data_IF_946006570083
#
_entry.id   IF_946006570083
#
_cell.length_a   1.000
_cell.length_b   1.000
_cell.length_c   1.000
_cell.angle_alpha   90.00
_cell.angle_beta   90.00
_cell.angle_gamma   90.00
#
_symmetry.space_group_name_H-M   'P 1'
#
loop_
_entity.id
_entity.type
_entity.pdbx_description
1 polymer ?
#
# COMPACT_ATOMS: atom_id res chain seq x y z
N UNK A 1 -4.35 12.97 -28.12
CA UNK A 1 -4.16 13.04 -26.57
C UNK A 1 -4.26 11.31 -26.29
N UNK A 2 -3.87 10.59 -25.21
CA UNK A 2 -3.39 9.63 -24.98
C UNK A 2 -4.90 8.65 -24.73
N UNK A 3 -4.87 7.65 -25.82
CA UNK A 3 -6.38 6.38 -25.45
C UNK A 3 -6.62 5.77 -24.08
N UNK A 4 -5.15 6.43 -23.58
CA UNK A 4 -5.62 5.65 -21.84
C UNK A 4 -6.28 6.30 -20.86
N UNK A 5 -6.77 7.79 -20.80
CA UNK A 5 -7.92 8.39 -20.70
C UNK A 5 -9.62 7.96 -20.64
N UNK A 6 -9.76 6.66 -21.81
CA UNK A 6 -10.79 6.29 -22.13
C UNK A 6 -10.99 4.97 -21.94
N UNK A 7 -10.05 4.38 -21.00
CA UNK A 7 -9.81 2.97 -20.21
C UNK A 7 -11.28 2.57 -19.85
N UNK A 8 -11.76 1.63 -19.97
CA UNK A 8 -12.92 1.25 -18.92
C UNK A 8 -12.38 0.99 -17.16
N UNK A 9 -13.37 1.73 -16.62
CA UNK A 9 -12.96 1.58 -15.04
C UNK A 9 -12.71 -0.05 -14.45
N UNK A 10 -13.32 -0.93 -14.98
CA UNK A 10 -12.98 -2.51 -15.02
C UNK A 10 -11.54 -2.66 -14.98
N UNK A 11 -11.05 -2.26 -16.10
CA UNK A 11 -9.52 -2.35 -16.29
C UNK A 11 -8.65 -0.87 -15.61
N UNK A 12 -9.04 0.12 -15.01
CA UNK A 12 -8.32 0.83 -14.11
C UNK A 12 -8.13 0.32 -12.92
N UNK A 13 -9.23 -0.37 -12.64
CA UNK A 13 -9.18 -1.44 -11.32
C UNK A 13 -8.39 -1.95 -11.36
N UNK A 14 -8.02 -2.58 -12.27
CA UNK A 14 -7.55 -4.32 -12.37
C UNK A 14 -5.72 -3.88 -12.10
N UNK A 15 -5.67 -2.75 -12.76
CA UNK A 15 -4.12 -1.57 -12.82
C UNK A 15 -3.81 -1.75 -11.54
N UNK A 16 -4.89 -0.80 -10.82
CA UNK A 16 -4.66 -0.45 -9.53
C UNK A 16 -4.37 -1.47 -8.81
N UNK A 17 -5.19 -2.56 -8.62
CA UNK A 17 -4.97 -3.56 -7.54
C UNK A 17 -3.49 -4.57 -8.05
N UNK A 18 -2.77 -4.14 -8.98
CA UNK A 18 -1.35 -4.79 -9.30
C UNK A 18 -0.03 -3.64 -9.01
N UNK A 19 -0.88 -2.69 -8.47
CA UNK A 19 -0.04 -1.36 -8.16
C UNK A 19 0.63 -2.13 -6.66
N UNK A 20 1.89 -2.34 -6.36
CA UNK A 20 2.53 -2.81 -5.25
C UNK A 20 2.82 -1.80 -4.09
N UNK A 21 3.06 -0.71 -4.10
CA UNK A 21 3.53 0.69 -3.37
C UNK A 21 2.81 1.55 -3.60
N UNK A 22 2.44 2.82 -2.13
CA UNK A 22 2.05 3.65 -1.74
C UNK A 22 1.94 4.71 -3.07
N UNK A 23 3.08 4.70 -3.16
CA UNK A 23 3.89 6.00 -3.97
C UNK A 23 3.33 6.06 -5.31
N UNK A 24 3.00 4.29 -6.31
CA UNK A 24 2.22 4.61 -7.39
C UNK A 24 1.04 4.16 -7.38
N UNK A 25 0.36 4.59 -6.26
CA UNK A 25 -1.31 4.95 -5.98
C UNK A 25 -1.78 6.10 -5.71
N UNK A 26 -0.64 6.77 -5.49
CA UNK A 26 -0.18 8.45 -5.81
C UNK A 26 -0.38 9.01 -6.98
N UNK A 27 0.54 8.58 -7.55
CA UNK A 27 0.63 8.45 -9.11
C UNK A 27 -0.16 8.17 -9.97
N UNK A 28 -1.15 7.10 -9.70
CA UNK A 28 -2.54 6.93 -10.68
C UNK A 28 -3.40 7.68 -10.39
N UNK A 29 -3.85 8.10 -9.03
CA UNK A 29 -4.82 9.19 -8.68
C UNK A 29 -4.12 10.67 -9.48
N UNK A 30 -3.07 11.12 -10.17
CA UNK A 30 -2.61 12.10 -10.27
C UNK A 30 -2.80 12.04 -11.92
N UNK A 31 -2.92 10.85 -12.68
CA UNK A 31 -2.94 11.26 -14.01
C UNK A 31 -3.82 12.22 -14.68
N UNK A 32 -5.01 11.90 -14.33
CA UNK A 32 -6.14 12.58 -14.85
C UNK A 32 -7.28 12.34 -14.40
N UNK A 33 -8.54 12.89 -14.64
CA UNK A 33 -10.12 13.30 -13.72
C UNK A 33 -10.74 11.41 -13.64
N UNK A 34 -10.73 10.64 -14.66
CA UNK A 34 -11.39 9.03 -14.92
C UNK A 34 -10.55 8.10 -13.89
N UNK A 35 -8.64 8.60 -14.18
CA UNK A 35 -8.07 7.80 -13.36
C UNK A 35 -8.56 8.06 -11.73
N UNK A 36 -8.16 9.40 -11.29
CA UNK A 36 -8.77 9.50 -9.85
C UNK A 36 -9.93 9.09 -9.52
N UNK A 37 -11.26 9.11 -9.95
CA UNK A 37 -12.15 8.50 -10.13
C UNK A 37 -12.19 6.89 -9.80
N UNK A 38 -11.58 6.51 -9.66
CA UNK A 38 -11.62 5.27 -10.03
C UNK A 38 -10.47 4.49 -8.65
N UNK A 39 -9.42 6.13 -8.34
CA UNK A 39 -8.41 6.03 -6.98
C UNK A 39 -9.50 6.19 -5.38
N UNK A 40 -10.38 7.30 -5.81
CA UNK A 40 -11.17 7.46 -4.94
C UNK A 40 -12.18 6.51 -4.30
N UNK A 41 -12.74 5.51 -5.47
CA UNK A 41 -13.50 4.41 -5.29
C UNK A 41 -12.73 3.10 -4.21
N UNK A 42 -11.72 3.39 -4.70
CA UNK A 42 -11.08 1.90 -3.92
C UNK A 42 -9.94 2.26 -2.70
N UNK A 43 -10.02 1.64 -1.94
CA UNK A 43 -8.99 1.82 -0.66
C UNK A 43 -7.87 1.07 -1.26
N UNK A 44 -6.83 1.59 -1.53
CA UNK A 44 -5.77 1.59 -1.53
C UNK A 44 -5.34 -0.30 -0.32
N UNK A 45 -4.77 -1.36 -0.90
CA UNK A 45 -4.38 -2.43 -0.08
C UNK A 45 -3.37 -2.08 1.03
N UNK A 46 -4.23 -1.61 1.89
CA UNK A 46 -2.93 -1.11 3.34
C UNK A 46 -2.07 -1.88 3.51
N UNK A 47 -1.99 -3.26 2.90
CA UNK A 47 -0.80 -4.12 3.37
C UNK A 47 0.18 -3.86 1.76
N UNK A 48 0.90 -3.43 2.45
CA UNK A 48 2.51 -3.48 1.32
C UNK A 48 2.53 -4.41 0.66
N UNK A 49 2.84 -4.83 -0.30
CA UNK A 49 3.05 -6.04 -1.48
C UNK A 49 4.53 -6.83 -0.89
N UNK A 50 5.14 -6.04 0.02
CA UNK A 50 6.52 -6.07 0.37
C UNK A 50 7.00 -7.11 1.33
N UNK A 51 8.06 -7.71 1.30
CA UNK A 51 8.36 -8.68 2.39
C UNK A 51 8.21 -8.19 4.02
N UNK A 52 7.63 -9.17 5.06
CA UNK A 52 7.66 -7.86 6.25
C UNK A 52 8.88 -8.50 7.16
N UNK A 53 9.40 -8.04 7.83
CA UNK A 53 10.55 -8.27 8.33
C UNK A 53 10.09 -7.86 9.51
N UNK A 54 10.00 -9.33 10.56
CA UNK A 54 9.74 -9.43 11.88
C UNK A 54 11.15 -8.79 13.01
N UNK A 55 11.48 -8.04 13.71
CA UNK A 55 12.93 -7.67 14.37
C UNK A 55 11.90 -8.43 15.81
N UNK A 56 13.09 -9.27 16.26
CA UNK A 56 13.11 -9.58 17.43
C UNK A 56 12.84 -8.63 18.19
N UNK A 57 12.14 -8.36 19.41
CA UNK A 57 12.75 -7.39 20.25
C UNK A 57 13.83 -7.30 20.83
N UNK A 58 14.44 -6.22 21.22
CA UNK A 58 16.01 -6.18 21.89
C UNK A 58 15.08 -6.23 23.43
N UNK A 59 15.87 -6.69 24.35
CA UNK A 59 14.88 -7.38 25.64
C UNK A 59 14.77 -6.52 26.63
N UNK A 60 14.36 -4.84 26.35
CA UNK A 60 13.85 -4.03 27.35
C UNK A 60 12.69 -3.08 27.19
N UNK A 61 11.58 -3.90 28.20
CA UNK A 61 10.54 -3.00 28.44
C UNK A 61 9.77 -2.98 27.25
N UNK A 62 8.58 -3.64 27.09
CA UNK A 62 6.94 -2.88 26.70
C UNK A 62 6.72 -3.75 25.51
N UNK A 63 6.49 -5.23 25.30
CA UNK A 63 5.23 -6.05 25.15
C UNK A 63 5.24 -5.39 23.72
N UNK A 64 5.32 -4.61 22.03
CA UNK A 64 4.93 -4.52 21.21
C UNK A 64 5.72 -5.27 20.08
N UNK A 65 5.23 -6.24 19.30
CA UNK A 65 5.99 -6.91 18.52
C UNK A 65 5.88 -5.84 17.36
N UNK A 66 7.55 -5.43 16.77
CA UNK A 66 7.62 -4.20 15.89
C UNK A 66 7.50 -5.08 14.51
N UNK A 67 7.04 -4.73 12.99
CA UNK A 67 7.40 -5.39 11.90
C UNK A 67 7.84 -4.22 11.07
N UNK A 68 8.73 -4.46 10.22
CA UNK A 68 9.33 -3.68 9.57
C UNK A 68 9.10 -4.42 8.01
N UNK A 69 8.27 -2.91 7.41
CA UNK A 69 7.96 -3.43 6.19
C UNK A 69 9.40 -2.73 5.62
N UNK A 70 9.84 -3.67 4.31
CA UNK A 70 10.63 -3.08 3.40
C UNK A 70 10.18 -2.89 1.85
N UNK A 71 9.82 -1.83 1.32
CA UNK A 71 9.63 -1.23 0.51
C UNK A 71 10.71 -0.15 -0.48
N UNK A 72 11.44 -0.42 -1.28
CA UNK A 72 12.17 0.37 -1.77
C UNK A 72 13.10 1.17 -0.94
N UNK A 73 13.82 0.67 -0.06
CA UNK A 73 14.46 1.35 0.24
C UNK A 73 14.04 2.07 0.93
N UNK A 74 12.41 2.01 1.76
CA UNK A 74 11.80 2.84 2.70
C UNK A 74 11.54 1.80 3.76
N UNK A 75 12.05 1.93 4.62
CA UNK A 75 11.02 1.04 6.30
C UNK A 75 10.27 1.82 6.77
N UNK A 76 8.80 0.92 6.49
CA UNK A 76 8.00 1.74 7.58
C UNK A 76 7.87 -0.04 8.61
N UNK A 77 7.45 1.03 9.61
CA UNK A 77 7.15 0.40 11.56
C UNK A 77 5.59 0.21 11.70
N UNK A 78 5.17 -0.95 11.39
CA UNK A 78 4.01 -1.47 11.72
C UNK A 78 4.16 -1.48 13.49
N UNK A 79 3.27 -0.93 14.06
CA UNK A 79 2.99 -1.82 15.24
C UNK A 79 1.83 -3.12 15.63
N UNK A 80 1.95 -4.37 15.45
CA UNK A 80 0.99 -5.03 15.72
C UNK A 80 0.49 -5.11 17.13
N UNK A 81 -0.25 -4.78 17.84
CA UNK A 81 -0.89 -5.15 18.78
C UNK A 81 -1.19 -6.79 19.09
N UNK A 82 -0.58 -6.97 20.25
CA UNK A 82 -1.11 -8.66 20.33
C UNK A 82 -2.91 -8.67 21.00
N UNK A 83 -3.61 -9.38 19.82
CA UNK A 83 -4.53 -10.03 20.30
C UNK A 83 -4.33 -10.86 21.55
N UNK A 84 -4.81 -9.94 22.82
CA UNK A 84 -4.89 -11.07 24.07
C UNK A 84 -6.24 -11.34 24.08
N UNK A 85 -6.16 -12.82 23.92
CA UNK A 85 -7.79 -13.51 23.89
C UNK A 85 -8.05 -13.87 25.26
#
# INVERSE_FOLDING_TARGET
>A
MSKWADLPDLILSEIMRRLSFYNDFVIFGAICKSWRSVYSLENPPLAPRCPWLMLAEEKEQKSHTRVFVICKGKVVIAKIKSLTA
#
